data_IF_228601837881
#
_entry.id   IF_228601837881
#
_cell.length_a   1.000
_cell.length_b   1.000
_cell.length_c   1.000
_cell.angle_alpha   90.00
_cell.angle_beta   90.00
_cell.angle_gamma   90.00
#
_symmetry.space_group_name_H-M   'P 1'
#
loop_
_entity.id
_entity.type
_entity.pdbx_description
1 polymer ?
#
# COMPACT_ATOMS: atom_id res chain seq x y z
N UNK A 1 3.31 -6.34 -16.69
CA UNK A 1 3.22 -4.92 -15.72
C UNK A 1 3.37 -5.09 -14.62
N UNK A 2 3.79 -4.05 -13.96
CA UNK A 2 3.65 -4.21 -12.13
C UNK A 2 2.16 -3.79 -11.55
N UNK A 3 1.99 -5.09 -11.26
CA UNK A 3 0.64 -5.12 -10.80
C UNK A 3 0.76 -6.15 -9.60
N UNK A 4 -0.19 -5.45 -8.29
CA UNK A 4 -0.29 -6.25 -7.24
C UNK A 4 -1.98 -6.85 -7.35
N UNK A 5 -2.19 -7.63 -5.95
CA UNK A 5 -3.52 -8.79 -6.09
C UNK A 5 -4.51 -7.65 -5.20
N UNK A 6 -5.81 -7.31 -6.06
CA UNK A 6 -6.28 -6.23 -5.46
C UNK A 6 -6.99 -7.11 -3.97
N UNK A 7 -7.75 -8.26 -4.21
CA UNK A 7 -7.77 -8.85 -2.91
C UNK A 7 -7.33 -8.75 -1.44
N UNK A 8 -5.87 -9.25 -1.81
CA UNK A 8 -4.71 -9.24 -0.62
C UNK A 8 -4.89 -7.47 -0.14
N UNK A 9 -4.65 -6.43 -1.17
CA UNK A 9 -4.81 -5.05 -0.70
C UNK A 9 -6.61 -4.73 0.34
N UNK A 10 -7.43 -5.59 -0.27
CA UNK A 10 -8.77 -4.89 -0.21
C UNK A 10 -9.52 -5.14 1.13
N UNK A 11 -8.61 -6.77 1.36
CA UNK A 11 -9.25 -7.14 2.62
C UNK A 11 -8.39 -7.01 3.83
N UNK A 12 -7.40 -7.09 3.31
CA UNK A 12 -6.36 -6.14 4.33
C UNK A 12 -6.61 -4.98 4.89
N UNK A 13 -7.10 -3.41 4.16
CA UNK A 13 -7.36 -2.53 4.45
C UNK A 13 -8.87 -2.56 5.15
N UNK A 14 -9.99 -3.53 4.52
CA UNK A 14 -10.79 -3.47 5.35
C UNK A 14 -11.08 -3.91 6.24
N UNK A 15 -10.12 -4.53 6.52
CA UNK A 15 -10.08 -5.63 8.25
C UNK A 15 -9.83 -4.18 8.90
N UNK A 16 -8.53 -3.56 8.67
CA UNK A 16 -7.70 -2.76 9.34
C UNK A 16 -8.77 -1.36 9.56
N UNK A 17 -9.86 -1.12 8.41
CA UNK A 17 -10.90 -0.26 8.72
C UNK A 17 -11.74 -0.49 9.74
N UNK A 18 -12.64 -1.64 9.72
CA UNK A 18 -13.63 -2.18 10.31
C UNK A 18 -12.88 -1.94 12.32
N UNK A 19 -11.95 -2.72 12.50
CA UNK A 19 -11.03 -2.64 13.71
C UNK A 19 -10.41 -1.41 14.38
N UNK A 20 -10.88 -0.36 13.30
CA UNK A 20 -10.00 0.90 13.30
C UNK A 20 -10.98 1.93 13.65
N UNK A 21 -12.41 1.53 13.99
CA UNK A 21 -13.66 1.69 13.93
C UNK A 21 -13.92 1.68 15.38
N UNK A 22 -15.20 2.78 15.93
CA UNK A 22 -15.98 2.58 16.84
C UNK A 22 -17.50 2.39 16.44
N UNK A 23 -18.23 1.68 16.97
CA UNK A 23 -19.41 1.26 16.25
C UNK A 23 -19.48 1.09 14.69
N UNK A 24 -20.46 1.63 13.86
CA UNK A 24 -20.48 0.84 12.30
C UNK A 24 -20.40 2.59 11.50
N UNK A 25 -19.20 3.31 11.91
CA UNK A 25 -19.07 4.51 10.64
C UNK A 25 -18.13 4.60 10.22
N UNK A 26 -17.65 3.53 9.94
CA UNK A 26 -16.25 3.09 9.21
C UNK A 26 -14.65 4.53 9.43
N UNK A 27 -14.70 4.42 10.54
CA UNK A 27 -14.02 5.49 11.08
C UNK A 27 -12.73 5.21 11.08
N UNK A 28 -11.94 6.03 11.21
CA UNK A 28 -9.90 5.48 11.44
C UNK A 28 -9.67 6.37 12.47
N UNK A 29 -10.33 5.61 13.44
CA UNK A 29 -10.03 5.99 14.76
C UNK A 29 -8.74 5.39 15.53
N UNK A 30 -8.46 4.32 15.81
CA UNK A 30 -7.48 3.76 16.44
C UNK A 30 -6.43 3.35 15.41
N UNK A 31 -6.31 3.63 13.77
CA UNK A 31 -5.64 3.28 12.70
C UNK A 31 -5.94 3.70 11.80
N UNK A 32 -4.65 4.78 11.29
CA UNK A 32 -4.61 5.30 9.73
C UNK A 32 -3.21 4.78 8.78
N UNK A 33 -3.63 4.82 7.55
CA UNK A 33 -3.07 4.07 6.65
C UNK A 33 -2.76 5.35 5.32
N UNK A 34 -1.88 5.02 4.55
CA UNK A 34 -1.95 5.63 3.41
C UNK A 34 -1.15 4.74 2.15
N UNK A 35 -1.93 4.93 1.04
CA UNK A 35 -1.07 4.04 -0.01
C UNK A 35 0.11 5.12 -0.96
N UNK A 36 0.89 4.12 -0.59
CA UNK A 36 2.54 5.00 -0.57
C UNK A 36 2.57 4.30 -2.35
N UNK A 37 3.22 5.28 -3.11
CA UNK A 37 4.02 5.11 -4.38
C UNK A 37 5.40 6.06 -4.52
N UNK A 38 6.36 5.82 -5.53
CA UNK A 38 6.54 6.55 -5.92
C UNK A 38 6.76 7.33 -7.42
N UNK A 39 5.26 7.15 -7.45
CA UNK A 39 4.36 8.06 -8.75
C UNK A 39 3.18 8.57 -8.19
N UNK A 40 2.84 9.59 -9.09
CA UNK A 40 1.43 9.94 -8.76
C UNK A 40 0.37 9.28 -9.82
N UNK A 41 0.72 8.45 -11.03
CA UNK A 41 -0.06 8.09 -11.46
C UNK A 41 -0.82 6.66 -10.98
N UNK A 42 -1.81 6.43 -11.16
CA UNK A 42 -3.06 5.20 -10.90
C UNK A 42 -1.91 3.98 -10.66
N UNK A 43 -2.49 3.26 -9.68
CA UNK A 43 -1.68 2.00 -9.30
C UNK A 43 -2.69 0.93 -9.97
N UNK A 44 -2.22 -0.13 -10.60
CA UNK A 44 -3.17 -1.22 -11.87
C UNK A 44 -2.85 -2.25 -11.06
N UNK A 45 -3.96 -2.42 -10.83
CA UNK A 45 -4.05 -4.13 -9.59
C UNK A 45 -4.39 -5.26 -11.00
N UNK A 46 -3.42 -6.61 -10.52
CA UNK A 46 -3.91 -7.51 -11.37
C UNK A 46 -4.87 -7.88 -12.24
N UNK A 47 -6.30 -7.15 -11.92
CA UNK A 47 -7.86 -7.70 -11.93
C UNK A 47 -7.80 -6.01 -13.14
N UNK A 48 -6.88 -5.14 -13.26
CA UNK A 48 -7.35 -3.98 -14.18
C UNK A 48 -8.19 -2.76 -13.48
N UNK A 49 -8.16 -3.02 -11.95
CA UNK A 49 -8.96 -1.79 -11.15
C UNK A 49 -7.71 -1.18 -10.91
N UNK A 50 -7.89 0.27 -10.82
CA UNK A 50 -6.78 0.79 -10.42
C UNK A 50 -7.35 2.18 -9.40
N UNK A 51 -5.91 2.17 -8.19
CA UNK A 51 -6.10 2.71 -7.13
C UNK A 51 -4.76 4.11 -7.32
N UNK A 52 -5.80 5.32 -6.30
CA UNK A 52 -4.79 6.50 -6.62
C UNK A 52 -3.56 6.37 -4.83
N UNK A 53 -2.89 6.85 -5.46
CA UNK A 53 -1.73 7.08 -4.13
C UNK A 53 -2.27 8.13 -3.49
N UNK A 54 -2.38 7.81 -1.80
CA UNK A 54 -2.67 9.00 -1.46
C UNK A 54 -1.23 10.04 -0.37
N UNK A 55 -0.37 9.34 -0.58
CA UNK A 55 0.85 9.17 -0.28
C UNK A 55 1.95 9.07 -1.60
N UNK A 56 3.22 10.32 -1.25
CA UNK A 56 4.37 10.06 -1.96
C UNK A 56 5.68 9.20 -0.86
N UNK A 57 6.42 8.66 -1.25
CA UNK A 57 7.68 7.84 -0.43
C UNK A 57 7.84 8.71 1.04
N UNK A 58 7.30 9.61 2.07
CA UNK A 58 7.65 10.48 2.68
C UNK A 58 8.49 9.78 3.60
N UNK A 59 8.85 10.36 4.88
CA UNK A 59 10.04 9.54 5.57
C UNK A 59 9.26 8.34 6.77
N UNK A 60 9.90 7.12 6.25
CA UNK A 60 9.54 5.91 6.69
C UNK A 60 9.47 5.94 8.60
N UNK A 61 9.78 6.56 9.11
CA UNK A 61 9.43 6.70 10.77
C UNK A 61 8.43 7.35 11.02
N UNK A 62 7.28 7.91 9.74
CA UNK A 62 6.09 8.60 10.02
C UNK A 62 4.99 7.30 10.18
N UNK A 63 5.25 6.08 9.98
CA UNK A 63 4.61 5.20 10.01
C UNK A 63 5.04 4.27 10.84
N UNK A 64 4.28 3.29 12.07
CA UNK A 64 4.46 2.42 12.78
C UNK A 64 4.87 1.07 11.90
N UNK A 65 3.95 0.54 10.64
CA UNK A 65 4.15 -0.01 10.23
C UNK A 65 3.73 0.02 8.54
N UNK A 66 4.55 -0.52 7.77
CA UNK A 66 4.84 -0.83 5.95
C UNK A 66 4.77 -2.15 5.56
N UNK A 67 3.54 -2.11 5.07
CA UNK A 67 3.08 -3.35 4.33
C UNK A 67 3.00 -3.33 2.98
N UNK A 68 3.62 -4.17 2.49
CA UNK A 68 4.05 -4.74 0.87
C UNK A 68 2.89 -5.92 0.22
N UNK A 69 1.96 -5.36 -0.54
CA UNK A 69 1.36 -5.98 -1.09
C UNK A 69 1.60 -6.56 -2.52
N UNK A 70 2.49 -7.50 -2.54
CA UNK A 70 2.84 -8.18 -3.96
C UNK A 70 1.65 -8.73 -5.05
N UNK A 71 2.15 -9.22 -5.65
CA UNK A 71 1.86 -9.63 -7.20
C UNK A 71 2.27 -10.42 -7.40
N UNK A 72 2.22 -11.09 -9.05
CA UNK A 72 2.71 -12.31 -9.75
C UNK A 72 4.34 -11.25 -10.16
N UNK A 73 5.04 -12.07 -9.76
CA UNK A 73 6.61 -11.88 -10.15
C UNK A 73 6.94 -12.67 -11.74
N UNK A 74 6.49 -12.10 -13.23
CA UNK A 74 6.69 -12.61 -14.18
C UNK A 74 7.15 -11.65 -14.53
N UNK A 75 7.92 -10.58 -13.78
CA UNK A 75 8.36 -9.10 -14.88
C UNK A 75 9.65 -9.35 -14.02
N UNK A 76 11.38 -9.20 -15.00
CA UNK A 76 12.35 -9.18 -14.28
C UNK A 76 12.61 -8.01 -13.13
N UNK A 77 11.85 -7.01 -13.21
CA UNK A 77 11.98 -6.04 -12.26
C UNK A 77 10.59 -5.68 -11.26
N UNK A 78 9.91 -6.49 -10.18
CA UNK A 78 8.40 -6.58 -10.06
C UNK A 78 8.19 -5.03 -9.26
N UNK A 79 9.52 -4.74 -8.98
CA UNK A 79 9.28 -3.65 -7.93
C UNK A 79 10.70 -2.80 -8.20
N UNK A 80 10.27 -1.20 -8.67
CA UNK A 80 10.81 0.12 -9.13
C UNK A 80 12.22 0.23 -7.38
N UNK A 81 13.33 0.63 -8.19
CA UNK A 81 14.21 0.90 -7.19
C UNK A 81 14.14 1.83 -6.14
N UNK A 82 13.09 2.90 -6.46
CA UNK A 82 12.97 3.84 -5.58
C UNK A 82 12.46 3.55 -4.21
N UNK A 83 11.48 2.41 -4.84
CA UNK A 83 10.70 1.77 -3.74
C UNK A 83 11.32 0.97 -2.99
N UNK A 84 12.20 -0.02 -3.91
CA UNK A 84 13.09 -1.14 -3.14
C UNK A 84 14.02 0.07 -1.69
N UNK A 85 14.84 1.14 -2.46
CA UNK A 85 15.54 1.83 -1.54
C UNK A 85 14.53 2.24 -0.33
N UNK A 86 13.38 2.77 -0.79
CA UNK A 86 12.66 2.98 0.80
C UNK A 86 12.31 2.15 1.41
N UNK A 87 12.26 0.62 1.01
CA UNK A 87 11.90 -0.20 2.13
C UNK A 87 13.41 -0.75 3.08
N UNK A 88 14.33 -0.59 2.19
CA UNK A 88 15.84 -0.50 3.03
C UNK A 88 16.34 0.52 3.92
N UNK A 89 15.50 1.70 3.73
CA UNK A 89 15.53 2.77 4.55
C UNK A 89 14.80 2.71 5.61
N UNK A 90 13.28 2.32 5.55
CA UNK A 90 12.44 1.94 6.64
C UNK A 90 12.95 0.75 7.86
N UNK A 91 14.29 -0.59 6.61
CA UNK A 91 14.33 -1.14 7.70
C UNK A 91 15.62 -1.46 8.61
N UNK A 92 16.18 -0.29 8.14
CA UNK A 92 17.69 0.39 8.76
C UNK A 92 17.63 0.57 10.11
#
# INVERSE_FOLDING_TARGET
ARSFTLSAFALFVDTLRLASDEADRSGRIFADWQVLASTRHLITSSCGVQVAPTSDLVDPSLFDYIVVVGGLLNTEFPVDDETVRYLKKAAA
#
